data_IF_147389440285
#
_entry.id   IF_147389440285
#
_cell.length_a   1.000
_cell.length_b   1.000
_cell.length_c   1.000
_cell.angle_alpha   90.00
_cell.angle_beta   90.00
_cell.angle_gamma   90.00
#
_symmetry.space_group_name_H-M   'P 1'
#
loop_
_entity.id
_entity.type
_entity.pdbx_description
1 polymer ?
#
# COMPACT_ATOMS: atom_id res chain seq x y z
N UNK A 1 1.76 1.50 21.88
CA UNK A 1 1.55 2.72 20.88
C UNK A 1 1.29 2.11 19.38
N UNK A 2 0.03 1.73 18.79
CA UNK A 2 -0.44 1.02 17.40
C UNK A 2 0.78 1.73 16.42
N UNK A 3 1.36 1.06 15.63
CA UNK A 3 2.17 1.91 14.55
C UNK A 3 1.56 1.84 13.39
N UNK A 4 0.44 2.82 13.40
CA UNK A 4 -0.27 3.75 12.36
C UNK A 4 0.12 3.90 11.45
N UNK A 5 0.13 3.23 9.77
CA UNK A 5 0.57 4.48 8.91
C UNK A 5 -0.04 5.36 8.93
N UNK A 6 0.80 7.01 7.82
CA UNK A 6 -0.34 8.03 7.67
C UNK A 6 -1.63 7.90 7.24
N UNK A 7 -2.70 7.98 7.50
CA UNK A 7 -3.93 7.41 6.51
C UNK A 7 -3.78 8.75 5.21
N UNK A 8 -4.58 8.18 3.94
CA UNK A 8 -4.94 8.44 2.97
C UNK A 8 -6.17 9.24 3.02
N UNK A 9 -6.38 10.37 2.13
CA UNK A 9 -5.85 9.95 1.12
C UNK A 9 -4.13 10.65 0.90
N UNK A 10 -3.35 10.43 0.24
CA UNK A 10 -2.17 11.20 -0.55
C UNK A 10 -2.20 11.42 -1.55
N UNK A 11 -1.47 12.87 -1.65
CA UNK A 11 -1.79 13.60 -3.27
C UNK A 11 -0.23 13.82 -3.51
N UNK A 12 -0.24 13.44 -4.94
CA UNK A 12 0.80 13.35 -6.08
C UNK A 12 1.77 15.08 -6.39
N UNK A 13 2.42 15.55 -6.19
CA UNK A 13 2.72 16.68 -6.86
C UNK A 13 4.20 16.42 -7.73
N UNK A 14 4.01 16.42 -9.11
CA UNK A 14 5.24 16.38 -10.10
C UNK A 14 5.82 17.58 -10.18
N UNK A 15 7.08 17.74 -10.13
CA UNK A 15 7.99 18.83 -9.99
C UNK A 15 9.43 18.40 -10.44
N UNK A 16 10.53 19.15 -10.11
CA UNK A 16 11.98 18.34 -10.36
C UNK A 16 12.17 17.26 -9.71
N UNK A 17 11.57 16.53 -8.57
CA UNK A 17 11.19 15.56 -8.01
C UNK A 17 9.91 15.41 -7.72
N UNK A 18 8.49 14.25 -7.64
CA UNK A 18 8.15 13.63 -7.49
C UNK A 18 7.91 14.07 -6.23
N UNK A 19 7.19 14.31 -5.48
CA UNK A 19 6.50 14.41 -3.51
C UNK A 19 4.99 14.23 -3.85
N UNK A 20 4.93 13.12 -2.71
CA UNK A 20 3.72 12.28 -2.08
C UNK A 20 3.29 13.13 -0.83
N UNK A 21 2.84 14.08 -0.31
CA UNK A 21 2.22 14.28 0.30
C UNK A 21 0.73 13.82 1.39
N UNK A 22 0.40 14.33 2.64
CA UNK A 22 -0.64 13.78 3.18
C UNK A 22 -1.39 14.81 2.81
N UNK A 23 -2.57 14.88 3.37
CA UNK A 23 -3.63 16.21 3.44
C UNK A 23 -3.51 17.89 3.95
N UNK A 24 -2.51 17.18 4.88
CA UNK A 24 -2.30 18.44 5.67
C UNK A 24 -0.86 19.27 5.08
N UNK A 25 -0.09 18.16 4.11
CA UNK A 25 0.80 19.25 3.18
C UNK A 25 2.22 18.69 3.90
N UNK A 26 1.77 17.52 4.99
CA UNK A 26 3.25 16.58 5.40
C UNK A 26 3.68 15.61 4.22
N UNK A 27 5.30 16.30 4.37
CA UNK A 27 5.75 15.25 3.08
C UNK A 27 6.28 13.32 3.33
N UNK A 28 5.39 12.41 2.56
CA UNK A 28 4.99 10.90 2.91
C UNK A 28 6.35 10.76 1.97
N UNK A 29 6.98 10.72 0.49
CA UNK A 29 7.75 10.23 0.16
C UNK A 29 8.26 11.59 -0.85
N UNK A 30 9.40 11.15 -1.28
CA UNK A 30 10.08 11.94 -2.32
C UNK A 30 10.48 10.34 -3.27
N UNK A 31 10.15 10.68 -4.66
CA UNK A 31 11.03 9.85 -5.29
C UNK A 31 12.25 10.73 -6.10
N UNK A 32 13.21 9.78 -6.34
CA UNK A 32 14.47 10.03 -6.67
C UNK A 32 14.15 9.40 -8.11
N UNK A 33 14.86 9.83 -9.20
CA UNK A 33 15.13 9.25 -10.42
C UNK A 33 16.44 8.24 -10.47
N UNK A 34 15.64 6.88 -10.58
CA UNK A 34 16.61 5.91 -11.21
C UNK A 34 17.85 6.09 -12.37
N UNK A 35 16.53 5.98 -13.75
CA UNK A 35 17.19 5.80 -15.10
C UNK A 35 16.67 6.85 -15.71
N UNK A 36 15.34 7.71 -15.36
CA UNK A 36 14.33 8.26 -16.32
C UNK A 36 13.39 8.83 -15.92
N UNK A 37 12.90 9.90 -16.39
CA UNK A 37 11.66 10.88 -15.80
C UNK A 37 10.23 9.91 -15.28
N UNK A 38 10.17 9.04 -16.26
CA UNK A 38 9.12 8.36 -16.33
C UNK A 38 9.07 7.05 -14.88
N UNK A 39 10.13 6.68 -14.66
CA UNK A 39 10.21 6.13 -13.57
C UNK A 39 9.58 6.89 -12.17
N UNK A 40 9.81 8.00 -11.86
CA UNK A 40 9.60 8.82 -10.58
C UNK A 40 7.85 9.25 -10.63
N UNK A 41 7.42 9.56 -11.76
CA UNK A 41 6.05 9.91 -12.12
C UNK A 41 5.52 8.60 -11.28
N UNK A 42 5.40 7.25 -11.97
CA UNK A 42 4.78 6.24 -11.93
C UNK A 42 5.18 5.76 -10.17
N UNK A 43 6.24 5.58 -9.91
CA UNK A 43 6.61 5.02 -8.33
C UNK A 43 5.98 6.59 -7.28
N UNK A 44 5.75 7.51 -7.80
CA UNK A 44 4.96 8.75 -6.57
C UNK A 44 3.40 8.75 -7.12
N UNK A 45 3.22 7.94 -7.95
CA UNK A 45 1.29 7.31 -8.26
C UNK A 45 0.91 6.49 -7.13
N UNK A 46 1.82 5.12 -7.50
CA UNK A 46 2.01 3.68 -6.33
C UNK A 46 2.14 4.11 -5.47
N UNK A 47 2.67 4.92 -5.25
CA UNK A 47 2.85 5.27 -3.12
C UNK A 47 1.57 5.83 -2.90
N UNK A 48 1.30 6.96 -3.82
CA UNK A 48 0.03 7.62 -2.90
C UNK A 48 -1.44 6.73 -3.04
N UNK A 49 -0.99 5.74 -4.04
CA UNK A 49 -2.54 4.85 -4.31
C UNK A 49 -2.20 3.90 -2.65
N UNK A 50 -1.20 3.52 -2.12
CA UNK A 50 -0.49 2.70 -1.21
C UNK A 50 -1.98 2.67 0.41
N UNK A 51 -2.50 3.56 0.74
CA UNK A 51 -3.50 3.23 1.64
C UNK A 51 -4.60 2.60 0.89
N UNK A 52 -4.76 3.10 -0.15
CA UNK A 52 -6.33 2.53 -1.32
C UNK A 52 -5.77 1.04 -1.75
N UNK A 53 -4.61 0.51 -1.94
CA UNK A 53 -4.16 -0.85 -2.38
C UNK A 53 -4.45 -1.40 -1.24
N UNK A 54 -4.10 -1.23 -0.13
CA UNK A 54 -3.99 -1.89 1.28
C UNK A 54 -5.62 -2.09 1.53
N UNK A 55 -5.91 -1.14 1.94
CA UNK A 55 -7.65 -1.44 1.93
C UNK A 55 -8.39 -2.43 1.10
N UNK A 56 -7.59 -2.52 -0.60
CA UNK A 56 -8.60 -3.10 -1.31
C UNK A 56 -7.75 -4.54 -1.62
N UNK A 57 -7.03 -4.75 -0.49
CA UNK A 57 -6.11 -6.37 -0.63
C UNK A 57 -6.61 -6.67 0.80
N UNK A 58 -7.04 -5.96 1.99
CA UNK A 58 -7.96 -6.38 2.76
C UNK A 58 -9.69 -6.96 2.33
N UNK A 59 -9.98 -6.16 1.91
CA UNK A 59 -11.18 -6.31 1.02
C UNK A 59 -11.51 -7.74 0.62
N UNK A 60 -10.23 -7.75 -0.44
CA UNK A 60 -9.97 -8.87 -1.44
C UNK A 60 -9.89 -10.26 -0.24
N UNK A 61 -9.18 -10.28 0.65
CA UNK A 61 -8.94 -11.52 1.51
C UNK A 61 -9.99 -11.81 2.06
N UNK A 62 -10.57 -10.51 3.05
CA UNK A 62 -11.74 -11.18 3.89
C UNK A 62 -12.93 -11.55 2.80
N UNK A 63 -13.03 -10.79 1.37
CA UNK A 63 -13.99 -11.60 0.59
C UNK A 63 -13.65 -13.17 0.06
N UNK A 64 -12.06 -13.41 0.21
CA UNK A 64 -11.87 -14.93 0.03
C UNK A 64 -11.89 -15.42 1.31
N UNK A 65 -11.96 -15.26 2.04
CA UNK A 65 -11.99 -15.67 3.77
C UNK A 65 -13.39 -16.49 3.81
N UNK A 66 -14.33 -15.53 3.59
CA UNK A 66 -16.00 -15.56 3.34
C UNK A 66 -16.83 -16.52 2.35
N UNK A 67 -15.97 -17.06 1.49
CA UNK A 67 -16.36 -17.66 0.23
C UNK A 67 -15.68 -19.30 0.60
N UNK A 68 -14.56 -19.11 1.22
CA UNK A 68 -14.01 -20.49 1.31
C UNK A 68 -15.09 -21.97 1.84
N UNK A 69 -15.14 -22.82 1.16
CA UNK A 69 -16.05 -24.11 1.70
C UNK A 69 -15.10 -24.03 3.03
N UNK A 70 -15.73 -25.20 4.10
CA UNK A 70 -15.37 -25.45 5.03
C UNK A 70 -14.42 -26.10 4.82
N UNK A 71 -13.24 -26.34 5.92
CA UNK A 71 -12.29 -27.21 5.33
C UNK A 71 -10.98 -26.63 3.68
N UNK A 72 -11.21 -26.13 3.35
CA UNK A 72 -10.50 -25.67 2.48
C UNK A 72 -9.21 -25.10 2.80
N UNK A 73 -8.22 -25.62 2.62
CA UNK A 73 -6.36 -25.15 2.84
C UNK A 73 -6.01 -23.61 2.02
N UNK A 74 -5.02 -23.54 3.26
CA UNK A 74 -4.96 -22.08 2.94
C UNK A 74 -3.52 -22.01 2.05
N UNK A 75 -3.92 -21.39 0.98
CA UNK A 75 -3.52 -21.43 -0.24
C UNK A 75 -2.08 -20.24 -0.17
N UNK A 76 -1.00 -20.32 -1.48
CA UNK A 76 -0.13 -19.51 -1.24
C UNK A 76 -0.28 -18.43 -1.55
N UNK A 77 -1.25 -17.41 -2.33
CA UNK A 77 -1.51 -16.38 -2.52
C UNK A 77 -2.03 -15.47 -1.74
N UNK A 78 -3.02 -16.40 -0.71
CA UNK A 78 -3.81 -16.03 0.56
C UNK A 78 -2.22 -15.89 1.93
N UNK A 79 -1.38 -16.57 1.73
CA UNK A 79 -0.53 -16.67 2.65
C UNK A 79 0.59 -15.32 2.38
N UNK A 80 0.50 -15.06 1.18
CA UNK A 80 1.60 -13.83 0.61
C UNK A 80 0.48 -12.68 0.58
N UNK A 81 -1.09 -12.80 0.91
CA UNK A 81 -1.39 -11.36 1.14
C UNK A 81 -1.80 -11.08 2.30
N UNK A 82 -1.99 -12.15 3.56
CA UNK A 82 -1.85 -12.13 4.81
C UNK A 82 -0.63 -11.28 5.23
N UNK A 83 0.86 -12.05 4.63
CA UNK A 83 2.25 -11.75 4.83
C UNK A 83 2.12 -10.12 4.83
N UNK A 84 1.85 -10.07 3.43
CA UNK A 84 2.29 -8.15 3.14
C UNK A 84 0.91 -7.40 3.72
N UNK A 85 0.28 -7.59 4.32
CA UNK A 85 -0.77 -7.02 4.93
C UNK A 85 -0.26 -6.53 6.22
N UNK A 86 0.12 -8.07 6.88
CA UNK A 86 0.82 -7.80 8.45
C UNK A 86 1.78 -6.77 8.48
N UNK A 87 3.05 -7.14 7.90
CA UNK A 87 3.93 -6.04 7.21
C UNK A 87 3.55 -5.08 7.29
N UNK A 88 2.49 -4.51 6.20
CA UNK A 88 2.41 -3.43 5.87
C UNK A 88 1.37 -2.50 7.50
N UNK A 89 1.11 -3.22 8.33
CA UNK A 89 0.20 -2.79 9.43
C UNK A 89 1.00 -2.54 10.50
N UNK A 90 2.11 -3.02 10.50
CA UNK A 90 3.07 -3.24 11.71
C UNK A 90 2.83 -4.67 13.05
N UNK A 91 1.58 -5.17 12.13
CA UNK A 91 1.92 -6.39 13.00
C UNK A 91 2.65 -8.05 12.41
N UNK A 92 3.32 -8.17 13.67
CA UNK A 92 4.60 -9.39 13.58
C UNK A 92 3.22 -10.36 12.13
N UNK A 93 4.42 -11.17 11.30
CA UNK A 93 3.74 -12.64 11.29
C UNK A 93 3.55 -13.61 12.23
#
# INVERSE_FOLDING_TARGET
MANAFTPGPWKVSFSRFSRVTAENGALIAKCEKLDSLTNLEANARLIAAAPELLEALRKLADAYERLKPPGYPLLDPEKQARAVIAKATGSTP
#
